data_IF_463168657990
#
_entry.id   IF_463168657990
#
_cell.length_a   1.000
_cell.length_b   1.000
_cell.length_c   1.000
_cell.angle_alpha   90.00
_cell.angle_beta   90.00
_cell.angle_gamma   90.00
#
_symmetry.space_group_name_H-M   'P 1'
#
loop_
_entity.id
_entity.type
_entity.pdbx_description
1 polymer ?
#
# COMPACT_ATOMS: atom_id res chain seq x y z
N UNK A 1 -18.26 -2.22 -12.12
CA UNK A 1 -18.38 -3.37 -11.17
C UNK A 1 -19.27 -4.49 -11.95
N UNK A 2 -19.99 -4.22 -12.56
CA UNK A 2 -21.20 -5.77 -13.36
C UNK A 2 -20.48 -6.40 -14.57
N UNK A 3 -19.41 -5.38 -15.36
CA UNK A 3 -18.76 -6.19 -15.98
C UNK A 3 -17.53 -6.53 -15.93
N UNK A 4 -16.91 -6.35 -14.48
CA UNK A 4 -15.47 -6.78 -14.24
C UNK A 4 -15.31 -7.03 -12.93
N UNK A 5 -15.40 -8.62 -12.70
CA UNK A 5 -15.23 -9.45 -11.41
C UNK A 5 -14.03 -8.93 -10.66
N UNK A 6 -12.94 -8.46 -11.27
CA UNK A 6 -11.91 -7.78 -10.61
C UNK A 6 -12.17 -6.76 -10.07
N UNK A 7 -12.90 -6.16 -10.24
CA UNK A 7 -13.45 -4.78 -9.26
C UNK A 7 -14.50 -5.47 -8.19
N UNK A 8 -13.76 -4.51 -7.06
CA UNK A 8 -15.00 -4.83 -5.83
C UNK A 8 -15.72 -3.72 -5.22
N UNK A 9 -14.90 -2.34 -5.57
CA UNK A 9 -15.77 -1.24 -4.89
C UNK A 9 -15.13 0.14 -5.85
N UNK A 10 -16.54 0.75 -5.84
CA UNK A 10 -16.21 2.39 -6.55
C UNK A 10 -16.01 3.62 -5.25
N UNK A 11 -15.15 4.14 -5.00
CA UNK A 11 -14.74 5.14 -4.15
C UNK A 11 -14.44 6.41 -4.70
N UNK A 12 -14.99 7.65 -4.22
CA UNK A 12 -14.48 9.07 -4.64
C UNK A 12 -13.29 9.52 -4.24
N UNK A 13 -12.67 8.82 -3.41
CA UNK A 13 -11.59 9.32 -2.80
C UNK A 13 -9.88 8.87 -3.41
N UNK A 14 -8.96 9.16 -3.63
CA UNK A 14 -7.43 9.44 -4.32
C UNK A 14 -6.41 10.11 -3.57
N UNK A 15 -5.78 8.74 -1.91
CA UNK A 15 -4.89 9.41 -1.51
C UNK A 15 -4.29 9.89 -1.96
N UNK A 16 -3.91 10.31 -2.88
CA UNK A 16 -2.88 10.54 -3.64
C UNK A 16 -2.98 11.73 -4.89
N UNK A 17 -4.58 12.18 -4.39
CA UNK A 17 -5.20 12.96 -5.01
C UNK A 17 -4.90 14.87 -4.58
N UNK A 18 -3.27 15.30 -4.69
CA UNK A 18 -3.30 16.95 -4.53
C UNK A 18 -3.04 17.50 -5.49
N UNK A 19 -3.22 19.07 -5.18
CA UNK A 19 -3.03 19.81 -6.35
C UNK A 19 -2.05 19.57 -7.36
N UNK A 20 -0.60 19.47 -6.88
CA UNK A 20 0.39 18.73 -8.02
C UNK A 20 0.63 17.92 -8.02
N UNK A 21 -0.51 16.97 -8.03
CA UNK A 21 -0.99 15.47 -8.94
C UNK A 21 -2.09 14.88 -9.19
N UNK A 22 -2.91 15.98 -9.25
CA UNK A 22 -4.52 15.88 -9.54
C UNK A 22 -4.61 16.98 -10.97
N UNK A 23 -5.27 16.77 -11.91
CA UNK A 23 -5.68 18.08 -12.77
C UNK A 23 -6.71 17.54 -13.53
N UNK A 24 -7.28 16.20 -14.08
CA UNK A 24 -7.81 16.15 -14.65
C UNK A 24 -9.83 15.31 -14.20
N UNK A 25 -10.53 16.48 -14.16
CA UNK A 25 -11.57 15.67 -13.12
C UNK A 25 -12.19 14.60 -13.62
N UNK A 26 -11.83 14.48 -15.10
CA UNK A 26 -12.74 12.67 -16.05
C UNK A 26 -12.02 11.89 -15.89
N UNK A 27 -10.59 11.44 -15.55
CA UNK A 27 -9.65 10.71 -15.27
C UNK A 27 -10.41 10.10 -14.08
N UNK A 28 -10.00 8.77 -14.03
CA UNK A 28 -10.26 7.31 -12.80
C UNK A 28 -9.12 6.67 -13.10
N UNK A 29 -9.09 5.74 -12.01
CA UNK A 29 -7.76 5.01 -12.07
C UNK A 29 -8.01 3.53 -11.24
N UNK A 30 -7.81 2.70 -11.55
CA UNK A 30 -7.61 1.14 -10.26
C UNK A 30 -6.80 1.46 -9.31
N UNK A 31 -6.86 0.76 -8.32
CA UNK A 31 -6.49 0.55 -7.07
C UNK A 31 -6.51 -0.82 -6.22
N UNK A 32 -5.50 -1.18 -5.91
CA UNK A 32 -5.55 -2.22 -5.11
C UNK A 32 -6.41 -2.16 -3.69
N UNK A 33 -5.65 -1.15 -3.08
CA UNK A 33 -5.71 0.05 -2.10
C UNK A 33 -7.29 0.22 -1.85
N UNK A 34 -8.01 -0.50 -0.21
CA UNK A 34 -9.26 0.45 -0.55
C UNK A 34 -9.26 2.03 0.30
N UNK A 35 -9.97 2.72 -0.76
CA UNK A 35 -9.53 4.01 -0.38
C UNK A 35 -11.02 4.57 1.00
N UNK A 36 -12.04 3.99 1.14
CA UNK A 36 -13.08 4.42 1.66
C UNK A 36 -13.59 5.58 1.14
N UNK A 37 -13.84 6.34 2.39
CA UNK A 37 -14.44 8.14 2.09
C UNK A 37 -15.33 8.30 1.11
N UNK A 38 -16.72 7.83 1.11
CA UNK A 38 -17.67 7.88 0.16
C UNK A 38 -17.41 6.63 -0.89
N UNK A 39 -18.09 5.43 -0.81
CA UNK A 39 -17.33 4.60 -1.72
C UNK A 39 -18.76 3.50 -1.63
N UNK A 40 -18.77 2.93 -2.51
CA UNK A 40 -19.89 1.89 -3.27
C UNK A 40 -19.32 0.78 -3.37
N UNK A 41 -20.28 -0.46 -2.82
CA UNK A 41 -20.02 -2.06 -3.22
C UNK A 41 -21.30 -2.94 -3.95
N UNK A 42 -20.71 -3.66 -4.40
CA UNK A 42 -21.93 -4.97 -4.95
C UNK A 42 -23.21 -5.60 -3.57
N UNK A 43 -24.27 -5.26 -3.44
CA UNK A 43 -25.07 -6.43 -2.53
C UNK A 43 -24.54 -8.07 -2.33
N UNK A 44 -23.73 -8.33 -3.51
CA UNK A 44 -23.27 -9.59 -3.58
C UNK A 44 -21.52 -9.54 -2.68
N UNK A 45 -21.09 -8.59 -3.16
CA UNK A 45 -19.84 -8.25 -2.19
C UNK A 45 -20.34 -7.99 -0.59
N UNK A 46 -21.40 -7.47 -0.20
CA UNK A 46 -21.48 -7.10 1.36
C UNK A 46 -21.59 -8.74 1.72
N UNK A 47 -22.59 -9.55 1.52
CA UNK A 47 -23.33 -11.08 1.14
C UNK A 47 -21.78 -12.14 1.65
N UNK A 48 -21.03 -11.45 1.22
CA UNK A 48 -19.61 -12.13 0.98
C UNK A 48 -18.91 -11.36 2.27
N UNK A 49 -18.82 -10.64 2.46
CA UNK A 49 -17.92 -9.87 3.40
C UNK A 49 -18.27 -10.09 4.81
N UNK A 50 -20.00 -9.74 5.00
CA UNK A 50 -20.62 -10.11 6.31
C UNK A 50 -20.51 -11.11 7.04
N UNK A 51 -20.30 -12.23 6.41
CA UNK A 51 -20.07 -13.61 7.35
C UNK A 51 -18.39 -13.73 7.89
N UNK A 52 -17.44 -12.59 7.52
CA UNK A 52 -15.90 -13.16 8.08
C UNK A 52 -16.04 -11.43 8.46
N UNK A 53 -17.24 -10.45 8.91
CA UNK A 53 -16.92 -9.15 9.41
C UNK A 53 -16.01 -9.11 10.48
N UNK A 54 -15.00 -8.46 10.64
CA UNK A 54 -13.82 -8.35 11.94
C UNK A 54 -14.92 -8.06 13.44
N UNK A 55 -15.03 -9.24 14.28
CA UNK A 55 -15.19 -8.91 15.68
C UNK A 55 -14.46 -7.82 16.73
N UNK A 56 -13.41 -7.23 16.10
CA UNK A 56 -12.98 -6.24 17.19
C UNK A 56 -11.50 -5.95 16.13
N UNK A 57 -11.64 -5.00 14.79
CA UNK A 57 -10.73 -4.72 14.19
C UNK A 57 -9.97 -3.66 14.85
N UNK A 58 -9.32 -3.34 15.43
CA UNK A 58 -8.22 -2.77 16.51
C UNK A 58 -7.49 -1.34 15.98
N UNK A 59 -7.75 -1.50 14.48
CA UNK A 59 -6.88 -0.10 13.44
C UNK A 59 -7.86 -0.08 12.65
N UNK A 60 -9.39 -0.43 13.00
CA UNK A 60 -10.55 -0.01 12.42
C UNK A 60 -10.84 -0.90 11.08
N UNK A 61 -12.27 -0.74 10.76
CA UNK A 61 -12.96 -1.64 9.54
C UNK A 61 -12.30 -1.76 8.41
N UNK A 62 -11.99 -0.38 7.85
CA UNK A 62 -11.21 -0.02 6.99
C UNK A 62 -9.88 -0.99 6.54
N UNK A 63 -9.28 -0.85 7.55
CA UNK A 63 -7.83 -2.01 7.70
C UNK A 63 -8.25 -3.13 7.34
N UNK A 64 -9.18 -3.94 7.47
CA UNK A 64 -9.46 -5.03 7.14
C UNK A 64 -9.99 -5.29 6.22
N UNK A 65 -10.42 -4.27 5.93
CA UNK A 65 -10.62 -4.07 4.11
C UNK A 65 -9.44 -4.37 3.02
N UNK A 66 -8.74 -3.51 3.48
CA UNK A 66 -7.44 -3.51 2.80
C UNK A 66 -6.52 -4.65 2.60
N UNK A 67 -6.77 -5.35 3.58
CA UNK A 67 -5.63 -6.76 3.25
C UNK A 67 -6.23 -8.27 2.42
N UNK A 68 -5.04 -8.40 1.76
CA UNK A 68 -5.38 -9.37 0.73
C UNK A 68 -6.23 -10.45 0.68
N UNK A 69 -6.62 -11.08 2.16
CA UNK A 69 -7.33 -12.23 2.23
C UNK A 69 -8.92 -11.37 2.51
N UNK A 70 -9.06 -10.42 2.37
CA UNK A 70 -10.56 -9.51 2.60
C UNK A 70 -10.69 -8.98 0.73
N UNK A 71 -9.76 -8.20 0.19
CA UNK A 71 -9.84 -7.48 -0.96
C UNK A 71 -9.98 -9.37 -2.45
N UNK A 72 -9.06 -9.74 -1.77
CA UNK A 72 -8.81 -11.32 -2.37
C UNK A 72 -8.31 -10.65 -4.12
N UNK A 73 -7.39 -10.08 -4.05
CA UNK A 73 -6.97 -9.28 -5.37
C UNK A 73 -8.04 -8.77 -5.85
N UNK A 74 -8.97 -8.03 -5.77
CA UNK A 74 -9.94 -7.31 -6.43
C UNK A 74 -9.34 -5.69 -6.01
N UNK A 75 -9.87 -4.94 -6.98
CA UNK A 75 -9.40 -2.95 -6.85
C UNK A 75 -10.73 -2.57 -6.84
N UNK A 76 -10.34 -1.30 -6.30
CA UNK A 76 -11.03 -0.14 -6.59
C UNK A 76 -11.23 0.73 -7.76
N UNK A 77 -12.09 1.24 -8.13
CA UNK A 77 -12.07 2.16 -9.05
C UNK A 77 -12.02 3.82 -8.26
N UNK A 78 -11.19 4.38 -8.63
CA UNK A 78 -11.32 5.92 -7.57
C UNK A 78 -10.67 6.92 -8.87
N UNK A 79 -11.15 8.24 -8.83
CA UNK A 79 -11.15 9.34 -9.25
C UNK A 79 -9.95 9.97 -8.81
N UNK A 80 -9.29 10.85 -10.18
CA UNK A 80 -7.82 11.53 -9.92
C UNK A 80 -8.22 12.80 -9.06
N UNK A 81 -9.30 13.73 -9.15
CA UNK A 81 -9.72 14.30 -8.59
C UNK A 81 -10.44 13.86 -7.44
N UNK A 82 -10.47 14.33 -5.85
CA UNK A 82 -11.65 13.51 -5.40
C UNK A 82 -12.57 13.85 -5.24
N UNK A 83 -13.72 13.74 -5.04
CA UNK A 83 -15.52 13.69 -4.79
C UNK A 83 -15.95 14.23 -3.64
N UNK A 84 -15.17 13.27 -2.62
CA UNK A 84 -15.25 13.26 -1.45
C UNK A 84 -14.40 14.26 -0.59
N UNK A 85 -14.96 15.71 0.17
CA UNK A 85 -14.12 15.95 0.95
C UNK A 85 -14.02 15.23 2.61
N UNK A 86 -13.10 15.35 3.20
CA UNK A 86 -13.01 14.95 4.75
C UNK A 86 -12.77 16.15 5.46
N UNK A 87 -13.69 17.46 5.91
CA UNK A 87 -14.06 18.23 6.75
C UNK A 87 -13.90 18.22 8.00
N UNK A 88 -14.11 17.02 8.51
CA UNK A 88 -14.22 17.53 10.43
C UNK A 88 -12.40 17.50 11.03
N UNK A 89 -12.73 17.77 11.83
CA UNK A 89 -11.48 18.24 12.71
C UNK A 89 -11.73 17.32 14.04
N UNK A 90 -12.56 16.94 14.68
CA UNK A 90 -12.64 16.38 15.65
C UNK A 90 -13.34 15.11 15.01
N UNK A 91 -13.00 13.76 15.54
CA UNK A 91 -13.74 12.51 15.17
C UNK A 91 -13.13 11.35 15.93
N UNK A 92 -13.31 9.82 15.77
CA UNK A 92 -12.70 8.97 17.13
C UNK A 92 -11.43 9.06 16.88
N UNK A 93 -10.28 9.24 15.77
CA UNK A 93 -8.95 9.08 15.31
C UNK A 93 -8.99 10.42 14.62
N UNK A 94 -9.39 11.48 14.90
CA UNK A 94 -9.00 12.68 13.91
C UNK A 94 -9.05 14.03 15.01
N UNK A 95 -8.00 14.54 14.96
CA UNK A 95 -7.63 15.51 16.23
C UNK A 95 -7.37 16.55 15.71
N UNK A 96 -7.02 16.47 14.07
CA UNK A 96 -6.30 17.63 13.43
C UNK A 96 -6.85 16.99 12.01
N UNK A 97 -7.03 18.22 11.37
CA UNK A 97 -8.03 17.87 9.99
C UNK A 97 -7.03 18.07 8.69
N UNK A 98 -5.70 19.06 9.45
CA UNK A 98 -4.60 19.65 8.42
C UNK A 98 -4.16 18.55 7.66
N UNK A 99 -3.94 17.32 7.84
CA UNK A 99 -3.41 16.73 7.25
C UNK A 99 -3.97 16.35 5.85
N UNK A 100 -5.77 16.55 5.85
CA UNK A 100 -6.52 15.89 5.04
C UNK A 100 -6.76 17.49 3.61
N UNK A 101 -7.39 18.92 4.68
CA UNK A 101 -6.92 19.61 3.86
C UNK A 101 -6.30 20.08 2.43
N UNK A 102 -4.95 19.14 2.48
CA UNK A 102 -4.10 19.14 2.03
C UNK A 102 -4.89 18.52 0.26
N UNK A 103 -5.71 17.61 0.18
CA UNK A 103 -6.40 16.95 -1.13
C UNK A 103 -7.08 17.81 -2.09
N UNK A 104 -7.13 18.01 -3.34
CA UNK A 104 -7.75 18.40 -4.10
C UNK A 104 -9.37 17.86 -3.90
N UNK A 105 -10.26 18.86 -4.26
CA UNK A 105 -11.80 18.49 -4.23
C UNK A 105 -12.49 18.94 -5.24
N UNK A 106 -13.07 18.29 -6.03
CA UNK A 106 -13.70 18.31 -7.01
C UNK A 106 -15.03 19.32 -6.80
N UNK A 107 -15.21 20.82 -7.54
CA UNK A 107 -16.26 21.56 -6.37
C UNK A 107 -17.67 21.79 -7.73
N UNK A 108 -17.29 21.35 -8.99
CA UNK A 108 -18.24 21.70 -10.33
C UNK A 108 -19.26 20.71 -10.45
N UNK A 109 -18.41 19.34 -10.71
CA UNK A 109 -19.23 18.47 -10.97
C UNK A 109 -18.63 17.73 -12.42
N UNK A 110 -18.63 16.77 -12.68
CA UNK A 110 -18.43 15.95 -14.12
C UNK A 110 -19.82 15.64 -14.85
N UNK A 111 -20.06 15.98 -15.92
CA UNK A 111 -21.49 15.95 -16.39
C UNK A 111 -21.01 14.32 -17.45
N UNK A 112 -19.84 13.97 -17.53
CA UNK A 112 -19.79 12.69 -17.95
C UNK A 112 -18.29 12.21 -17.68
N UNK A 113 -17.80 10.84 -17.61
CA UNK A 113 -16.20 10.31 -17.53
C UNK A 113 -16.05 9.73 -18.96
N UNK A 114 -16.52 9.76 -20.04
CA UNK A 114 -16.96 9.32 -21.35
C UNK A 114 -16.44 7.58 -21.71
N UNK A 115 -15.24 7.39 -22.59
CA UNK A 115 -15.15 5.88 -22.43
C UNK A 115 -14.92 5.21 -21.42
N UNK A 116 -15.14 4.32 -20.54
CA UNK A 116 -14.51 3.80 -19.22
C UNK A 116 -14.17 2.32 -19.53
N UNK A 117 -14.20 2.02 -20.68
CA UNK A 117 -13.52 0.51 -21.06
C UNK A 117 -11.84 -0.04 -20.58
N UNK A 118 -11.16 1.65 -20.37
CA UNK A 118 -9.61 1.45 -20.19
C UNK A 118 -9.78 1.07 -18.57
N UNK A 119 -10.43 1.18 -17.92
CA UNK A 119 -10.68 0.79 -16.58
C UNK A 119 -11.15 -1.00 -16.36
N UNK A 120 -11.51 -1.93 -17.21
CA UNK A 120 -11.78 -3.51 -17.45
C UNK A 120 -10.30 -4.00 -17.54
N UNK A 121 -9.99 -4.70 -16.47
CA UNK A 121 -8.28 -5.25 -15.67
C UNK A 121 -7.88 -5.48 -17.12
N UNK A 122 -8.24 -6.34 -18.13
CA UNK A 122 -7.73 -6.44 -19.62
C UNK A 122 -6.75 -5.23 -20.14
N UNK A 123 -7.62 -4.37 -20.22
CA UNK A 123 -7.12 -2.89 -20.98
C UNK A 123 -6.10 -2.47 -19.82
N UNK A 124 -6.91 -2.31 -19.14
CA UNK A 124 -5.82 -1.43 -17.69
C UNK A 124 -4.15 -2.43 -17.80
N UNK A 125 -4.50 -3.37 -17.21
CA UNK A 125 -2.61 -4.00 -17.85
C UNK A 125 -1.95 -4.25 -18.57
N UNK A 126 -2.74 -4.24 -19.94
CA UNK A 126 -2.13 -4.01 -21.02
C UNK A 126 -1.40 -2.64 -21.30
N UNK A 127 -2.12 -1.17 -21.07
CA UNK A 127 -1.80 -0.11 -21.30
C UNK A 127 -0.66 0.13 -20.66
N UNK A 128 -0.95 -0.19 -18.95
CA UNK A 128 -0.42 0.15 -17.80
C UNK A 128 0.93 -1.04 -17.81
N UNK A 129 0.93 -1.90 -18.14
CA UNK A 129 2.14 -2.48 -18.02
C UNK A 129 2.86 -2.24 -19.49
N UNK A 130 2.38 -1.57 -20.42
CA UNK A 130 3.29 -0.63 -21.44
C UNK A 130 3.93 0.30 -20.89
N UNK A 131 3.19 1.09 -20.40
CA UNK A 131 3.62 2.34 -19.72
C UNK A 131 5.10 2.35 -18.84
N UNK A 132 4.76 1.36 -18.08
CA UNK A 132 5.86 0.81 -17.21
C UNK A 132 7.16 0.77 -17.46
N UNK A 133 7.16 -0.20 -18.97
CA UNK A 133 8.45 -0.88 -19.79
C UNK A 133 8.57 0.17 -20.31
N UNK A 134 8.03 1.67 -21.04
CA UNK A 134 8.81 2.04 -22.06
C UNK A 134 8.97 3.59 -20.68
N UNK A 135 8.81 3.55 -19.69
CA UNK A 135 9.02 4.39 -19.16
C UNK A 135 10.78 4.27 -18.71
N UNK A 136 10.79 6.10 -18.62
CA UNK A 136 12.31 6.69 -18.37
C UNK A 136 12.58 6.13 -16.46
N UNK A 137 13.47 5.70 -16.93
CA UNK A 137 14.32 5.39 -15.22
C UNK A 137 15.19 6.45 -14.75
N UNK A 138 14.64 6.94 -13.79
CA UNK A 138 15.16 7.67 -12.99
C UNK A 138 15.45 7.26 -11.75
N UNK A 139 16.45 8.22 -11.07
CA UNK A 139 16.98 7.78 -9.75
C UNK A 139 16.74 8.45 -8.97
N UNK A 140 16.29 8.60 -7.71
CA UNK A 140 16.41 9.62 -6.77
C UNK A 140 17.54 9.23 -5.94
N UNK A 141 18.36 10.03 -5.07
CA UNK A 141 17.57 11.62 -5.27
C UNK A 141 17.75 12.44 -6.28
N UNK A 142 19.11 12.11 -7.28
CA UNK A 142 19.56 12.40 -8.03
C UNK A 142 18.84 13.23 -8.83
N UNK A 143 18.38 12.75 -9.52
CA UNK A 143 16.68 13.08 -10.41
C UNK A 143 16.70 14.77 -10.36
N UNK A 144 16.35 14.83 -8.56
CA UNK A 144 16.04 16.44 -8.68
C UNK A 144 17.50 16.93 -7.73
N UNK A 145 18.43 16.96 -8.21
CA UNK A 145 19.79 17.74 -7.93
C UNK A 145 20.34 16.81 -6.04
N UNK A 146 20.47 15.84 -5.94
CA UNK A 146 20.66 15.15 -4.79
C UNK A 146 20.39 15.59 -3.07
N UNK A 147 19.04 16.39 -2.96
CA UNK A 147 18.90 17.36 -2.47
C UNK A 147 16.97 16.40 -1.97
N UNK A 148 17.15 15.96 -0.87
CA UNK A 148 16.00 15.42 -0.70
C UNK A 148 14.62 16.65 0.09
N UNK A 149 14.48 17.71 -0.57
CA UNK A 149 13.73 18.98 -0.16
C UNK A 149 12.23 18.78 -0.82
N UNK A 150 11.40 19.42 -0.75
CA UNK A 150 10.16 19.52 -1.43
C UNK A 150 9.91 19.93 -2.79
N UNK A 151 10.68 21.35 -2.81
CA UNK A 151 10.95 22.53 -3.75
C UNK A 151 11.67 21.68 -4.69
N UNK A 152 12.96 21.06 -4.50
CA UNK A 152 13.27 20.71 -5.99
C UNK A 152 12.56 19.28 -6.28
N UNK A 153 11.82 18.35 -5.46
CA UNK A 153 11.43 17.47 -6.56
C UNK A 153 10.21 17.93 -6.80
N UNK A 154 9.47 19.24 -6.51
CA UNK A 154 8.36 19.41 -6.83
C UNK A 154 8.53 20.57 -8.45
N UNK A 155 10.12 20.99 -8.41
CA UNK A 155 10.01 21.88 -9.29
C UNK A 155 10.79 20.45 -10.27
N UNK A 156 11.30 19.63 -10.11
CA UNK A 156 11.05 18.70 -11.36
C UNK A 156 10.01 17.88 -11.79
N UNK A 157 9.38 17.45 -11.12
CA UNK A 157 7.70 17.00 -11.08
C UNK A 157 7.31 17.94 -12.32
N UNK A 158 7.37 18.96 -11.97
CA UNK A 158 6.38 20.44 -13.16
C UNK A 158 7.39 20.52 -14.29
N UNK A 159 8.49 19.52 -14.49
CA UNK A 159 9.20 19.37 -16.02
C UNK A 159 9.13 18.54 -16.53
N UNK A 160 8.54 17.11 -15.75
CA UNK A 160 7.99 15.62 -16.41
C UNK A 160 6.90 15.98 -17.49
N UNK A 161 7.45 15.89 -18.55
CA UNK A 161 6.23 15.34 -19.77
C UNK A 161 6.13 14.40 -20.55
N UNK A 162 6.64 13.28 -20.02
CA UNK A 162 6.86 12.08 -20.75
C UNK A 162 6.44 10.92 -19.38
N UNK A 163 6.31 9.94 -19.64
CA UNK A 163 6.18 8.70 -18.40
C UNK A 163 7.57 8.81 -17.83
N UNK A 164 7.53 9.00 -16.41
CA UNK A 164 9.18 8.86 -15.64
C UNK A 164 9.02 7.76 -14.79
N UNK A 165 9.71 6.70 -14.27
CA UNK A 165 10.04 5.43 -13.32
C UNK A 165 10.87 5.71 -12.48
N UNK A 166 10.46 5.77 -10.99
CA UNK A 166 11.15 5.82 -9.93
C UNK A 166 10.89 4.35 -8.94
N UNK A 167 12.13 3.63 -8.55
CA UNK A 167 11.87 2.09 -7.99
C UNK A 167 12.16 2.81 -6.60
N UNK A 168 11.82 1.97 -5.88
CA UNK A 168 11.57 2.17 -4.46
C UNK A 168 11.46 0.78 -3.84
N UNK A 169 11.98 0.42 -2.30
CA UNK A 169 11.41 -0.49 -1.50
C UNK A 169 10.55 0.14 -0.30
N UNK A 170 9.79 -0.56 -0.18
CA UNK A 170 8.91 -0.09 0.89
C UNK A 170 9.49 0.77 2.12
N UNK A 171 10.78 0.45 2.71
CA UNK A 171 11.48 1.39 3.87
C UNK A 171 12.24 2.72 2.89
N UNK A 172 11.98 2.40 1.85
CA UNK A 172 12.58 3.81 0.97
C UNK A 172 11.27 4.95 0.80
N UNK A 173 10.08 4.32 0.95
CA UNK A 173 9.11 4.96 0.21
C UNK A 173 8.40 6.31 0.93
N UNK A 174 9.15 6.57 2.41
CA UNK A 174 8.94 7.22 3.18
C UNK A 174 9.71 8.74 2.51
N UNK A 175 11.04 8.39 2.42
CA UNK A 175 12.17 9.24 1.91
C UNK A 175 11.93 9.88 0.53
N UNK A 176 10.85 9.24 -0.43
CA UNK A 176 10.70 9.69 -1.63
C UNK A 176 9.56 10.56 -1.67
N UNK A 177 8.21 10.05 -1.13
CA UNK A 177 7.07 10.53 -0.79
C UNK A 177 7.04 12.11 -0.17
N UNK A 178 8.08 12.17 0.77
CA UNK A 178 8.08 13.27 1.47
C UNK A 178 8.49 14.63 0.68
N UNK A 179 9.68 14.71 -0.21
CA UNK A 179 9.92 15.58 -1.04
C UNK A 179 8.86 15.67 -2.09
N UNK A 180 8.35 14.38 -3.07
CA UNK A 180 7.34 14.50 -3.70
C UNK A 180 5.92 15.43 -3.44
N UNK A 181 6.14 15.54 -1.82
CA UNK A 181 4.65 16.25 -0.98
C UNK A 181 3.80 15.48 -1.24
N UNK A 182 3.28 13.72 -1.27
CA UNK A 182 2.69 12.84 -1.20
C UNK A 182 2.25 12.87 0.01
N UNK A 183 1.38 11.47 -0.18
CA UNK A 183 1.61 10.89 1.19
C UNK A 183 2.21 10.16 1.83
N UNK A 184 2.30 10.17 2.46
CA UNK A 184 4.16 10.11 3.49
C UNK A 184 4.22 8.50 4.38
N UNK A 185 3.22 8.45 4.77
CA UNK A 185 2.45 7.57 6.13
C UNK A 185 3.04 6.06 6.09
N UNK A 186 2.33 5.60 4.30
CA UNK A 186 2.28 4.20 3.84
C UNK A 186 1.92 4.70 2.65
N UNK A 187 2.29 3.67 1.77
CA UNK A 187 1.86 3.27 0.17
C UNK A 187 0.44 3.56 0.39
N UNK A 188 -0.42 4.34 -1.01
CA UNK A 188 -1.78 4.18 -0.65
C UNK A 188 -1.98 4.71 -2.36
N UNK A 189 -3.33 4.26 -2.55
CA UNK A 189 -3.70 4.28 -4.19
C UNK A 189 -2.42 3.70 -5.25
N UNK A 190 -2.25 2.26 -4.77
CA UNK A 190 -1.36 1.27 -5.42
C UNK A 190 -2.15 0.53 -6.38
N UNK A 191 -1.58 0.51 -7.04
CA UNK A 191 -2.11 -0.87 -8.59
C UNK A 191 -0.85 -1.59 -8.75
N UNK A 192 -0.98 -2.75 -8.51
CA UNK A 192 0.29 -3.77 -8.36
C UNK A 192 1.45 -3.59 -8.07
N UNK A 193 1.65 -2.77 -6.77
CA UNK A 193 3.11 -1.94 -6.14
C UNK A 193 3.42 -0.92 -6.92
N UNK A 194 2.53 -0.48 -7.74
CA UNK A 194 2.98 0.83 -8.29
C UNK A 194 2.15 2.02 -7.59
N UNK A 195 2.42 3.59 -7.88
CA UNK A 195 2.02 4.20 -7.36
C UNK A 195 1.68 5.41 -8.84
N UNK A 196 0.80 5.95 -9.20
CA UNK A 196 0.81 6.75 -10.76
C UNK A 196 0.51 8.00 -9.66
N UNK A 197 1.21 9.31 -10.60
CA UNK A 197 1.38 10.92 -10.15
C UNK A 197 1.18 11.37 -11.60
N UNK A 198 -0.10 11.89 -11.81
CA UNK A 198 0.25 13.05 -13.26
C UNK A 198 0.64 13.72 -12.88
N UNK A 199 1.61 14.78 -13.69
CA UNK A 199 2.16 15.77 -13.24
C UNK A 199 1.64 17.30 -14.21
N UNK A 200 2.23 18.49 -13.50
CA UNK A 200 1.50 19.96 -14.14
C UNK A 200 2.00 19.84 -15.55
N UNK A 201 3.49 19.12 -15.88
CA UNK A 201 4.44 19.03 -17.20
C UNK A 201 3.20 18.51 -18.29
N UNK A 202 2.11 17.84 -18.14
CA UNK A 202 1.12 17.00 -18.81
C UNK A 202 2.01 15.40 -19.12
N UNK A 203 3.37 15.30 -17.56
CA UNK A 203 3.51 13.13 -17.97
C UNK A 203 2.56 12.77 -16.98
N UNK A 204 3.83 11.71 -16.52
CA UNK A 204 3.16 10.90 -15.23
C UNK A 204 4.12 10.14 -15.06
N UNK A 205 4.29 10.31 -13.39
CA UNK A 205 5.47 9.46 -12.70
C UNK A 205 4.92 8.62 -11.90
N UNK A 206 5.79 7.04 -12.45
CA UNK A 206 5.30 6.40 -11.56
C UNK A 206 6.36 6.02 -10.64
N UNK A 207 5.44 5.78 -9.49
CA UNK A 207 6.66 4.75 -8.27
C UNK A 207 6.24 3.49 -8.16
N UNK A 208 7.58 2.64 -8.17
CA UNK A 208 7.19 0.95 -8.40
C UNK A 208 8.33 0.15 -7.35
N UNK A 209 7.16 -0.59 -6.81
CA UNK A 209 7.99 -1.05 -5.33
C UNK A 209 8.81 -2.47 -6.26
N UNK A 210 9.94 -2.34 -6.19
CA UNK A 210 11.07 -3.68 -6.51
C UNK A 210 10.32 -4.94 -5.99
N UNK A 211 10.03 -5.36 -4.95
CA UNK A 211 9.63 -6.46 -4.44
C UNK A 211 7.71 -6.56 -5.21
N UNK A 212 6.94 -5.83 -5.70
CA UNK A 212 5.99 -6.05 -5.94
C UNK A 212 5.27 -5.77 -6.95
N UNK A 213 6.18 -4.89 -8.22
CA UNK A 213 5.71 -4.18 -9.31
C UNK A 213 5.77 -5.43 -10.41
N UNK A 214 5.09 -6.19 -11.09
CA UNK A 214 5.26 -7.25 -11.67
C UNK A 214 5.48 -6.60 -13.34
N UNK A 215 5.53 -5.41 -13.98
CA UNK A 215 5.91 -4.84 -14.83
C UNK A 215 7.13 -4.91 -14.93
N UNK A 216 8.22 -4.27 -14.25
CA UNK A 216 9.55 -3.83 -14.13
C UNK A 216 10.10 -5.67 -14.45
N UNK A 217 11.42 -5.07 -15.78
CA UNK A 217 12.48 -5.82 -15.86
C UNK A 217 13.02 -7.42 -14.39
N UNK A 218 13.53 -8.19 -15.17
CA UNK A 218 13.39 -9.64 -14.09
C UNK A 218 14.76 -8.93 -12.81
N UNK A 219 15.41 -7.83 -13.91
CA UNK A 219 17.09 -7.71 -12.81
C UNK A 219 16.61 -6.61 -11.65
N UNK A 220 15.36 -5.27 -12.26
CA UNK A 220 15.05 -4.73 -11.72
C UNK A 220 14.24 -4.73 -10.36
N UNK A 221 13.39 -6.37 -10.48
CA UNK A 221 12.72 -7.06 -9.68
C UNK A 221 13.88 -7.74 -8.49
N UNK A 222 13.43 -7.43 -6.92
CA UNK A 222 13.98 -7.95 -5.68
C UNK A 222 13.39 -9.22 -5.87
N UNK A 223 13.53 -10.22 -5.24
CA UNK A 223 13.01 -11.64 -4.52
C UNK A 223 13.63 -11.74 -3.21
N UNK A 224 13.39 -12.89 -2.47
CA UNK A 224 14.17 -13.09 -1.15
C UNK A 224 15.21 -14.21 -1.83
N UNK A 225 16.07 -13.47 -0.76
CA UNK A 225 17.46 -14.20 -1.20
C UNK A 225 17.62 -16.13 -0.89
N UNK A 226 18.17 -16.58 -1.68
CA UNK A 226 18.14 -18.17 -1.77
C UNK A 226 18.51 -18.52 -0.42
N UNK A 227 19.04 -17.91 0.32
CA UNK A 227 19.54 -18.18 1.81
C UNK A 227 18.74 -17.39 2.78
N UNK A 228 17.95 -16.72 2.69
CA UNK A 228 16.98 -16.48 3.27
C UNK A 228 16.11 -17.61 3.67
N UNK A 229 15.67 -18.15 5.19
CA UNK A 229 14.67 -19.10 5.59
C UNK A 229 13.82 -18.42 6.42
N UNK A 230 12.42 -18.72 6.54
CA UNK A 230 11.84 -18.07 7.36
C UNK A 230 11.83 -18.81 8.51
N UNK A 231 11.52 -18.24 9.65
CA UNK A 231 11.67 -18.77 10.96
C UNK A 231 10.60 -18.55 12.22
N UNK A 232 9.57 -19.72 12.74
CA UNK A 232 8.59 -18.94 13.82
C UNK A 232 9.61 -18.54 15.24
N UNK A 233 9.14 -17.32 15.30
CA UNK A 233 10.02 -16.92 16.88
C UNK A 233 9.57 -17.94 17.66
N UNK A 234 9.65 -17.76 19.08
CA UNK A 234 8.62 -18.12 20.26
C UNK A 234 8.12 -17.30 20.62
N UNK A 235 7.09 -16.76 21.70
CA UNK A 235 6.63 -16.07 21.71
C UNK A 235 7.64 -14.74 23.07
N UNK A 236 7.56 -13.59 22.17
CA UNK A 236 8.55 -12.85 23.05
C UNK A 236 9.67 -12.52 22.67
N UNK A 237 10.32 -13.37 21.86
CA UNK A 237 11.76 -13.66 20.82
C UNK A 237 11.52 -12.39 19.71
N UNK A 238 12.81 -11.23 20.15
CA UNK A 238 13.20 -10.63 18.90
C UNK A 238 13.54 -11.95 17.73
N UNK A 239 13.55 -11.47 16.17
CA UNK A 239 14.09 -11.56 15.42
C UNK A 239 15.88 -12.15 14.96
N UNK A 240 15.94 -11.53 15.95
CA UNK A 240 17.92 -10.74 16.04
C UNK A 240 17.93 -12.42 17.00
N UNK A 241 17.49 -13.13 18.32
CA UNK A 241 17.42 -14.00 18.53
C UNK A 241 16.84 -14.90 18.00
N UNK A 242 15.68 -15.35 17.51
CA UNK A 242 15.38 -16.57 16.84
C UNK A 242 16.55 -16.89 15.76
N UNK A 243 16.92 -15.50 14.84
CA UNK A 243 17.95 -16.12 13.76
C UNK A 243 19.24 -16.57 14.46
N UNK A 244 19.52 -16.05 15.42
CA UNK A 244 21.15 -16.55 16.16
C UNK A 244 20.80 -17.67 16.40
N UNK A 245 19.76 -18.06 17.29
CA UNK A 245 19.61 -19.58 18.11
C UNK A 245 18.98 -20.25 16.44
N UNK A 246 18.76 -20.35 15.28
CA UNK A 246 19.05 -21.26 14.27
C UNK A 246 20.40 -21.13 13.50
N UNK A 247 21.26 -20.42 14.28
CA UNK A 247 22.16 -20.58 13.48
C UNK A 247 22.43 -19.34 12.12
N UNK A 248 21.76 -18.85 12.25
CA UNK A 248 21.56 -17.41 11.00
C UNK A 248 21.82 -16.05 11.72
N UNK A 249 22.06 -15.24 10.64
CA UNK A 249 21.53 -13.68 11.19
C UNK A 249 19.98 -12.98 10.53
N UNK A 250 19.32 -12.02 11.73
CA UNK A 250 18.57 -11.38 10.95
C UNK A 250 19.33 -10.10 9.89
N UNK A 251 18.40 -10.19 9.04
CA UNK A 251 18.59 -9.03 7.64
C UNK A 251 16.83 -8.45 7.66
N UNK A 252 16.76 -6.71 8.85
CA UNK A 252 15.79 -5.92 8.20
C UNK A 252 15.65 -6.19 7.37
N UNK A 253 16.24 -5.91 6.18
CA UNK A 253 15.17 -5.54 4.28
C UNK A 253 14.63 -7.50 4.31
N UNK A 254 14.77 -8.43 4.94
CA UNK A 254 14.48 -9.67 4.54
C UNK A 254 13.02 -10.06 5.21
N UNK A 255 12.41 -9.36 6.41
CA UNK A 255 11.39 -9.47 6.93
C UNK A 255 10.47 -8.79 6.50
N UNK A 256 10.61 -8.29 5.15
CA UNK A 256 9.16 -7.75 4.36
C UNK A 256 8.77 -8.70 3.61
N UNK A 257 9.21 -10.08 3.62
CA UNK A 257 8.88 -10.72 2.88
C UNK A 257 8.04 -12.05 3.37
N UNK A 258 8.08 -11.76 4.54
CA UNK A 258 7.30 -11.98 5.88
C UNK A 258 5.75 -10.88 6.12
N UNK A 259 5.77 -10.27 5.52
CA UNK A 259 4.55 -9.10 5.52
C UNK A 259 3.43 -9.88 4.66
N UNK A 260 2.90 -10.10 5.06
CA UNK A 260 1.97 -11.29 3.86
C UNK A 260 1.06 -11.43 4.61
N UNK A 261 -0.19 -12.08 4.69
CA UNK A 261 -0.70 -12.38 5.41
C UNK A 261 -0.83 -14.20 4.90
N UNK A 262 -0.92 -14.54 3.66
CA UNK A 262 -0.30 -16.02 2.82
C UNK A 262 0.73 -16.25 3.45
N UNK A 263 1.82 -15.73 3.82
CA UNK A 263 3.23 -15.91 4.31
C UNK A 263 3.09 -15.99 5.41
N UNK A 264 2.69 -15.58 5.94
CA UNK A 264 2.14 -15.55 8.07
C UNK A 264 1.20 -17.39 7.85
N UNK A 265 -0.15 -16.70 6.60
CA UNK A 265 -0.79 -18.40 6.94
C UNK A 265 0.16 -19.49 6.96
N UNK A 266 1.09 -19.70 5.85
CA UNK A 266 2.01 -21.00 5.81
C UNK A 266 3.01 -21.59 7.18
N UNK A 267 3.02 -20.22 7.90
CA UNK A 267 4.13 -20.56 8.74
C UNK A 267 3.36 -20.30 10.68
N UNK A 268 1.98 -20.15 10.62
CA UNK A 268 0.95 -19.84 11.95
C UNK A 268 -0.69 -20.32 11.53
N UNK A 269 -1.00 -20.99 12.17
CA UNK A 269 -2.93 -21.23 12.09
C UNK A 269 -3.89 -20.42 11.80
N UNK A 270 -3.23 -19.30 12.38
CA UNK A 270 -4.33 -17.35 12.05
C UNK A 270 -5.56 -17.97 12.12
N UNK A 271 -6.14 -18.42 13.19
CA UNK A 271 -7.29 -19.31 13.38
C UNK A 271 -8.57 -17.86 13.13
N UNK A 272 -7.86 -16.92 13.98
CA UNK A 272 -9.18 -15.60 13.80
C UNK A 272 -8.94 -14.79 12.41
N UNK A 273 -8.08 -15.56 11.63
CA UNK A 273 -7.81 -14.97 10.43
C UNK A 273 -6.58 -14.43 10.00
N UNK A 274 -6.58 -12.67 9.25
CA UNK A 274 -5.33 -11.89 9.58
C UNK A 274 -5.87 -10.28 10.06
N UNK A 275 -5.20 -9.54 10.55
CA UNK A 275 -5.44 -8.28 11.49
C UNK A 275 -4.89 -7.54 10.63
N UNK A 276 -4.71 -5.99 10.74
CA UNK A 276 -3.53 -5.18 10.29
C UNK A 276 -3.42 -4.78 12.00
N UNK A 277 -2.03 -4.24 12.34
CA UNK A 277 -1.43 -3.51 13.53
C UNK A 277 -0.47 -2.54 12.80
N UNK A 278 0.09 -1.75 13.79
CA UNK A 278 1.01 -0.99 13.78
C UNK A 278 1.96 -1.41 15.16
N UNK A 279 3.52 -1.33 14.49
CA UNK A 279 4.59 -1.93 15.40
C UNK A 279 5.56 -2.59 14.77
N UNK A 280 7.01 -1.87 15.21
CA UNK A 280 8.32 -2.87 14.15
C UNK A 280 8.13 -4.06 14.45
N UNK A 281 7.62 -4.75 15.72
CA UNK A 281 7.66 -6.26 15.69
C UNK A 281 6.83 -7.09 14.62
N UNK A 282 6.10 -6.33 14.42
CA UNK A 282 5.23 -7.00 13.05
C UNK A 282 6.43 -7.53 11.87
N UNK A 283 5.51 -8.61 10.85
CA UNK A 283 4.53 -9.35 11.08
C UNK A 283 4.49 -10.35 12.37
N UNK A 284 3.59 -10.40 13.12
CA UNK A 284 3.50 -11.50 13.47
C UNK A 284 2.05 -12.53 14.65
N UNK A 285 2.56 -13.61 14.76
CA UNK A 285 0.97 -14.27 15.22
C UNK A 285 0.85 -13.56 16.46
N UNK A 286 -0.85 -13.50 17.14
CA UNK A 286 -1.22 -13.39 18.29
C UNK A 286 -1.56 -14.18 19.06
N UNK A 287 -0.29 -14.54 20.13
CA UNK A 287 -0.15 -16.04 20.76
C UNK A 287 -1.00 -15.95 21.77
N UNK A 288 -1.56 -14.81 22.29
CA UNK A 288 -1.94 -14.64 24.10
C UNK A 288 -3.73 -14.62 23.86
N UNK A 289 -4.02 -14.95 24.68
CA UNK A 289 -5.78 -15.00 24.94
C UNK A 289 -6.04 -13.39 25.39
N UNK A 290 -5.14 -12.86 25.75
CA UNK A 290 -5.41 -11.46 26.46
C UNK A 290 -5.59 -10.21 25.61
N UNK A 291 -5.39 -10.36 23.96
CA UNK A 291 -4.74 -10.03 22.87
C UNK A 291 -6.65 -9.82 22.39
N UNK A 292 -7.26 -8.72 21.91
CA UNK A 292 -8.20 -8.59 21.24
C UNK A 292 -8.27 -9.10 19.92
N UNK A 293 -7.08 -9.39 19.18
CA UNK A 293 -6.25 -10.01 18.16
C UNK A 293 -5.80 -11.48 18.08
N UNK A 294 -6.13 -12.02 19.38
CA UNK A 294 -6.16 -13.34 19.71
C UNK A 294 -5.93 -13.99 18.40
N UNK A 295 -5.33 -15.19 18.00
CA UNK A 295 -5.15 -15.97 16.79
C UNK A 295 -5.40 -15.34 15.43
N UNK A 296 -5.02 -14.25 15.37
CA UNK A 296 -4.60 -13.52 14.42
C UNK A 296 -3.37 -13.33 13.63
N UNK A 297 -3.09 -13.20 12.48
CA UNK A 297 -1.71 -13.01 12.08
C UNK A 297 -1.77 -11.51 11.44
N UNK A 298 -0.47 -10.64 12.09
CA UNK A 298 -0.84 -9.64 12.14
C UNK A 298 0.39 -8.80 11.23
N UNK A 299 -0.02 -8.10 9.83
CA UNK A 299 0.68 -7.42 9.73
C UNK A 299 0.28 -5.96 9.83
N UNK A 300 1.71 -5.40 8.68
CA UNK A 300 1.56 -3.90 9.12
C UNK A 300 1.75 -3.46 7.40
N UNK A 301 1.18 -1.96 7.26
CA UNK A 301 1.29 -1.06 5.83
C UNK A 301 2.13 0.19 6.54
N UNK A 302 2.03 0.72 7.35
CA UNK A 302 2.35 1.67 8.33
C UNK A 302 3.70 1.64 9.17
N UNK A 303 3.99 0.60 9.56
CA UNK A 303 5.49 0.45 10.41
C UNK A 303 6.67 -0.50 9.88
N UNK A 304 7.31 -0.16 9.72
CA UNK A 304 8.75 -1.10 8.77
C UNK A 304 9.66 -2.20 10.14
N UNK A 305 9.07 -3.16 9.77
CA UNK A 305 9.72 -4.19 10.71
C UNK A 305 11.24 -4.35 11.12
N UNK A 306 11.38 -4.59 12.53
CA UNK A 306 13.02 -4.29 12.80
C UNK A 306 13.30 -5.39 13.35
N UNK A 307 14.93 -5.96 13.22
CA UNK A 307 14.98 -6.88 14.22
C UNK A 307 15.00 -7.37 15.34
N UNK A 308 15.32 -6.19 16.24
CA UNK A 308 14.89 -6.50 17.86
C UNK A 308 14.08 -6.14 18.36
N UNK A 309 13.00 -5.74 17.46
CA UNK A 309 11.57 -5.49 18.28
C UNK A 309 10.76 -6.39 18.37
N UNK A 310 10.16 -6.80 19.53
CA UNK A 310 9.24 -8.30 20.16
C UNK A 310 7.95 -7.51 21.11
N UNK A 311 7.14 -8.38 21.06
CA UNK A 311 6.10 -8.17 21.93
C UNK A 311 5.88 -9.15 22.82
N UNK A 312 5.61 -9.69 23.80
CA UNK A 312 6.20 -10.36 24.81
C UNK A 312 4.66 -11.65 24.51
N UNK A 313 3.57 -10.78 23.81
CA UNK A 313 2.33 -12.20 23.54
C UNK A 313 2.36 -12.38 22.62
N UNK A 314 2.82 -11.71 21.50
CA UNK A 314 3.06 -12.36 19.67
C UNK A 314 4.25 -13.15 19.64
N UNK A 315 4.30 -13.77 18.23
CA UNK A 315 5.42 -14.60 18.18
C UNK A 315 5.70 -14.14 16.42
N UNK A 316 6.77 -13.92 16.24
CA UNK A 316 7.31 -13.36 15.01
C UNK A 316 7.37 -13.83 14.10
N UNK A 317 6.94 -14.03 12.58
CA UNK A 317 8.20 -14.82 11.50
C UNK A 317 9.05 -13.90 11.02
N UNK A 318 10.12 -14.62 11.59
CA UNK A 318 11.46 -14.07 10.77
C UNK A 318 12.23 -14.70 9.47
N UNK A 319 12.59 -13.53 8.86
CA UNK A 319 13.32 -14.33 7.66
C UNK A 319 14.98 -14.13 8.19
N UNK A 320 15.66 -15.12 8.22
CA UNK A 320 16.75 -15.30 8.70
C UNK A 320 18.14 -15.38 7.30
N UNK A 321 19.11 -15.15 7.64
CA UNK A 321 19.91 -15.29 6.46
C UNK A 321 21.26 -16.51 7.32
N UNK A 322 21.49 -17.20 6.25
CA UNK A 322 22.52 -18.26 6.39
C UNK A 322 23.75 -18.39 5.53
#
# INVERSE_FOLDING_TARGET
>A
LEQDASLWCVSAWNDQGFPHTAFDPRQLMRTDYFPGLGWMIQASTWRELRTRWPAAPTTGWDHWMRLSSTSRGRECVAPRINRSRHANSRGTNVHDNRPFERFSFERTGVDSFGDLSYLLQQSYEVEFGRAVRIAHRQEWPSVWGGRSTQGAAQSWMRSVKSTELLLYTREQYRAIAKPLGIWAESQRATHNGTITLPTEGGGLLVLADRRRCPYLDSQERLGPSPLARPISAVAGASCTSACRDAGGKCDAATLEWGNRCEVMQAHFACEAGCGHQVGPELPAYASSPSLDTYQQCLVSDIAVSQCDAKYTKTRRLCFCAF
#
